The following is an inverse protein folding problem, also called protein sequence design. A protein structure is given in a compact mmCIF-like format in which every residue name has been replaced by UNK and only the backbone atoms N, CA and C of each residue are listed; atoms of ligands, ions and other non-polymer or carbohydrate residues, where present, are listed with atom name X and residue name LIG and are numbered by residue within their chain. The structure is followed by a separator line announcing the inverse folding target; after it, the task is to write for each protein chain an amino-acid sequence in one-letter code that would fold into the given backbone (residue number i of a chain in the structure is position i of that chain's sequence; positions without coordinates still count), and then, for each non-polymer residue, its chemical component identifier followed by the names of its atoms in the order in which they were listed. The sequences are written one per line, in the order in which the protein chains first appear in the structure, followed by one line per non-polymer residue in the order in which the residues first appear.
data_IF_562479233202
#
_entry.id   IF_562479233202
#
_cell.length_a   1.000
_cell.length_b   1.000
_cell.length_c   1.000
_cell.angle_alpha   90.00
_cell.angle_beta   90.00
_cell.angle_gamma   90.00
#
_symmetry.space_group_name_H-M   'P 1'
#
loop_
_entity.id
_entity.type
_entity.pdbx_description
1 polymer ?
#
# COMPACT_ATOMS: atom_id res chain seq x y z
N UNK A 1 -2.48 38.31 -8.35
CA UNK A 1 -1.08 38.21 -7.65
C UNK A 1 -1.99 37.55 -6.09
N UNK A 2 -2.30 36.15 -6.19
CA UNK A 2 -2.96 35.65 -5.19
C UNK A 2 -2.77 33.97 -5.00
N UNK A 3 -2.23 33.42 -6.61
CA UNK A 3 -2.73 31.70 -6.30
C UNK A 3 -1.37 31.24 -5.83
N UNK A 4 -0.37 31.74 -5.34
CA UNK A 4 0.82 31.56 -4.80
C UNK A 4 1.14 30.79 -3.38
N UNK A 5 0.00 31.39 -2.69
CA UNK A 5 -0.03 31.46 -1.11
C UNK A 5 -0.90 29.99 -0.63
N UNK A 6 -1.75 29.64 -1.12
CA UNK A 6 -2.82 28.93 -1.01
C UNK A 6 -1.88 27.62 -1.61
N UNK A 7 -1.02 27.58 -2.55
CA UNK A 7 -0.28 25.99 -2.51
C UNK A 7 0.57 25.93 -1.49
N UNK A 8 1.41 27.00 -0.62
CA UNK A 8 2.03 26.58 0.22
C UNK A 8 1.26 26.29 1.44
N UNK A 9 0.33 27.02 1.76
CA UNK A 9 -0.73 26.40 2.68
C UNK A 9 -1.34 25.27 3.00
N UNK A 10 -1.46 24.42 1.69
CA UNK A 10 -1.75 22.84 1.11
C UNK A 10 -0.73 22.17 1.44
N UNK A 11 0.30 22.57 1.20
CA UNK A 11 1.49 21.67 1.59
C UNK A 11 1.83 21.53 3.03
N UNK A 12 1.76 22.70 3.95
CA UNK A 12 2.19 22.99 5.35
C UNK A 12 1.59 21.85 5.75
N UNK A 13 0.12 22.09 5.47
CA UNK A 13 -1.12 21.46 6.38
C UNK A 13 -1.25 19.88 5.83
N UNK A 14 -0.19 19.26 4.92
CA UNK A 14 -0.17 17.90 5.05
C UNK A 14 1.17 17.85 5.67
N UNK A 15 2.41 18.69 6.17
CA UNK A 15 3.25 18.04 6.86
C UNK A 15 2.76 18.34 8.49
N UNK A 16 1.84 18.99 8.76
CA UNK A 16 1.11 18.82 10.41
C UNK A 16 0.38 17.60 10.48
N UNK A 17 -0.36 17.20 9.55
CA UNK A 17 -1.16 15.81 9.25
C UNK A 17 -0.41 14.73 9.52
N UNK A 18 1.01 14.48 9.08
CA UNK A 18 1.65 13.32 8.90
C UNK A 18 1.79 13.55 10.25
N UNK A 19 2.34 14.45 11.24
CA UNK A 19 2.98 14.19 12.78
C UNK A 19 1.90 13.92 13.67
N UNK A 20 0.66 14.78 13.62
CA UNK A 20 -0.55 14.29 14.32
C UNK A 20 -1.18 13.01 14.15
N UNK A 21 -0.74 12.37 12.97
CA UNK A 21 -1.49 10.87 12.88
C UNK A 21 -0.90 9.92 13.74
N UNK A 22 1.03 10.59 14.03
CA UNK A 22 1.46 9.47 14.77
C UNK A 22 1.30 9.59 16.09
N UNK A 23 1.39 11.18 16.72
CA UNK A 23 1.32 11.76 17.88
C UNK A 23 0.54 11.11 19.29
N UNK A 24 -0.51 10.18 18.66
CA UNK A 24 -1.05 9.70 20.22
C UNK A 24 -0.31 8.71 20.30
N UNK A 25 1.01 8.14 20.43
CA UNK A 25 1.91 7.04 20.50
C UNK A 25 2.72 7.57 21.62
N UNK A 26 2.80 8.87 22.10
CA UNK A 26 4.25 9.43 22.53
C UNK A 26 3.99 9.37 24.25
N UNK A 27 2.26 9.33 25.16
CA UNK A 27 2.51 9.99 26.17
C UNK A 27 1.65 9.12 26.79
N UNK A 28 1.85 7.90 26.89
CA UNK A 28 1.23 6.73 27.99
C UNK A 28 2.34 6.84 28.95
N UNK A 29 2.39 7.28 30.21
CA UNK A 29 3.54 6.55 30.78
C UNK A 29 3.36 5.45 31.67
N UNK A 30 4.00 4.60 31.26
CA UNK A 30 3.78 3.14 31.82
C UNK A 30 4.42 3.35 33.57
N UNK A 31 3.28 2.39 34.25
CA UNK A 31 3.87 2.20 35.66
C UNK A 31 4.99 1.26 36.13
N UNK A 32 6.01 1.37 36.85
CA UNK A 32 7.58 0.97 37.26
C UNK A 32 7.45 -0.23 37.53
N UNK A 33 6.64 -0.73 36.95
CA UNK A 33 6.14 -2.64 38.20
C UNK A 33 6.24 -3.57 37.26
N UNK A 34 6.90 -3.68 36.32
CA UNK A 34 6.96 -4.87 35.49
C UNK A 34 8.13 -5.62 35.44
N UNK A 35 8.93 -5.62 36.12
CA UNK A 35 10.40 -6.99 35.80
C UNK A 35 10.20 -8.33 36.20
N UNK A 36 10.79 -8.87 34.79
CA UNK A 36 10.79 -9.98 34.50
C UNK A 36 10.07 -10.60 33.28
N UNK A 37 10.63 -11.18 32.72
CA UNK A 37 9.86 -11.58 31.25
C UNK A 37 9.50 -11.06 29.87
N UNK A 38 10.54 -10.73 29.31
CA UNK A 38 10.33 -10.00 28.03
C UNK A 38 9.94 -10.82 27.11
N UNK A 39 8.45 -10.58 26.59
CA UNK A 39 7.84 -10.84 25.16
C UNK A 39 7.93 -9.41 24.71
N UNK A 40 9.16 -8.85 23.98
CA UNK A 40 9.26 -7.83 23.25
C UNK A 40 9.82 -7.93 21.47
N UNK A 41 8.18 -8.43 20.96
CA UNK A 41 8.18 -8.16 19.68
C UNK A 41 6.58 -8.04 18.98
N UNK A 42 6.63 -6.36 19.02
CA UNK A 42 5.16 -6.21 18.25
C UNK A 42 5.88 -6.40 16.78
N UNK A 43 6.51 -7.18 15.98
CA UNK A 43 5.78 -7.70 14.83
C UNK A 43 4.86 -7.71 13.78
N UNK A 44 4.47 -6.63 12.93
CA UNK A 44 3.21 -7.07 12.09
C UNK A 44 3.65 -7.63 11.26
N UNK A 45 3.18 -9.19 11.58
CA UNK A 45 3.12 -10.20 11.18
C UNK A 45 2.04 -10.12 9.96
N UNK A 46 2.28 -10.85 8.90
CA UNK A 46 1.21 -10.91 7.70
C UNK A 46 0.78 -12.02 7.44
N UNK A 47 -0.18 -12.31 7.71
CA UNK A 47 -0.77 -13.47 7.02
C UNK A 47 -0.93 -13.64 5.83
N UNK A 48 -0.66 -14.93 5.45
CA UNK A 48 -1.17 -14.77 4.09
C UNK A 48 -2.55 -15.71 3.64
N UNK A 49 -2.44 -16.13 2.57
CA UNK A 49 -3.64 -16.57 1.91
C UNK A 49 -4.92 -17.02 1.97
N UNK A 50 -4.77 -17.69 3.66
CA UNK A 50 -5.50 -18.42 4.29
C UNK A 50 -5.86 -17.95 5.72
N UNK A 51 -6.75 -16.73 6.03
CA UNK A 51 -6.67 -16.62 7.61
C UNK A 51 -6.77 -17.46 8.40
N UNK A 52 -8.59 -18.36 7.98
CA UNK A 52 -8.70 -19.26 8.86
C UNK A 52 -7.79 -20.40 8.88
N UNK A 53 -7.04 -20.93 8.13
CA UNK A 53 -5.54 -21.88 8.24
C UNK A 53 -4.71 -21.13 9.15
N UNK A 54 -4.08 -20.19 8.90
CA UNK A 54 -3.53 -19.56 9.75
C UNK A 54 -4.00 -19.26 11.10
N UNK A 55 -4.75 -19.33 11.64
CA UNK A 55 -5.43 -19.11 12.80
C UNK A 55 -5.28 -20.36 13.66
N UNK A 56 -5.76 -21.64 12.45
CA UNK A 56 -4.92 -23.15 13.13
C UNK A 56 -3.88 -23.65 13.31
N UNK A 57 -2.91 -23.37 12.35
CA UNK A 57 -1.95 -23.76 12.40
C UNK A 57 -0.04 -23.37 12.87
N UNK A 58 -0.98 -21.87 13.72
CA UNK A 58 0.04 -21.19 14.04
C UNK A 58 0.08 -20.97 15.88
N UNK A 59 -0.21 -22.56 16.09
CA UNK A 59 -0.46 -22.71 17.62
C UNK A 59 -1.27 -22.09 18.30
N UNK A 60 -2.56 -22.08 17.80
CA UNK A 60 -3.53 -20.86 18.44
C UNK A 60 -5.12 -21.85 19.01
N UNK A 61 -4.81 -22.78 19.17
CA UNK A 61 -5.62 -24.13 19.82
C UNK A 61 -5.31 -24.97 21.04
N UNK A 62 -4.56 -24.06 21.60
CA UNK A 62 -3.84 -24.75 23.29
C UNK A 62 -5.33 -23.91 23.84
N UNK A 63 -6.18 -24.75 24.49
CA UNK A 63 -6.89 -24.43 25.51
C UNK A 63 -6.55 -23.89 26.99
N UNK A 64 -4.73 -24.07 26.69
CA UNK A 64 -4.50 -23.62 28.09
C UNK A 64 -3.34 -22.21 28.19
N UNK A 65 -3.68 -21.25 26.93
CA UNK A 65 -3.32 -19.94 26.65
C UNK A 65 -4.67 -18.78 26.49
N UNK A 66 -5.52 -19.02 27.33
CA UNK A 66 -6.80 -18.29 27.19
C UNK A 66 -6.72 -16.48 28.17
N UNK A 67 -4.93 -16.75 28.37
CA UNK A 67 -4.61 -14.91 28.81
C UNK A 67 -3.89 -14.23 28.16
N UNK A 68 -3.95 -14.49 26.70
CA UNK A 68 -2.51 -13.23 25.79
C UNK A 68 -3.58 -12.56 24.61
N UNK A 69 -4.96 -13.14 24.92
CA UNK A 69 -5.56 -12.13 23.82
C UNK A 69 -5.80 -10.69 24.37
N UNK A 70 -4.80 -9.73 24.71
CA UNK A 70 -4.73 -8.64 24.80
C UNK A 70 -5.08 -8.10 23.44
N UNK A 71 -6.48 -6.89 24.03
CA UNK A 71 -6.86 -6.03 23.03
C UNK A 71 -6.28 -5.21 22.48
N UNK A 72 -5.26 -5.36 21.74
CA UNK A 72 -4.06 -4.43 21.05
C UNK A 72 -3.61 -6.03 19.98
N UNK A 73 -3.49 -6.63 19.53
CA UNK A 73 -3.64 -7.54 18.51
C UNK A 73 -3.67 -6.80 17.28
N UNK A 74 -2.74 -5.84 16.57
CA UNK A 74 -2.65 -5.03 15.65
C UNK A 74 -2.00 -6.40 13.85
N UNK A 75 -2.90 -6.56 13.16
CA UNK A 75 -1.96 -7.40 12.09
C UNK A 75 -2.57 -6.80 10.86
N UNK A 76 -1.15 -6.91 9.99
CA UNK A 76 -1.59 -7.08 8.30
C UNK A 76 -1.74 -8.36 8.30
N UNK A 77 -2.20 -8.36 6.95
CA UNK A 77 -2.93 -9.03 6.07
C UNK A 77 -2.91 -8.99 4.68
N UNK A 78 -2.69 -10.37 3.99
CA UNK A 78 -2.57 -10.16 2.27
C UNK A 78 -3.39 -11.04 1.86
N UNK A 79 -3.08 -10.28 -0.31
CA UNK A 79 -4.02 -11.23 -1.32
C UNK A 79 -5.44 -11.59 -0.05
N UNK A 80 -6.26 -10.69 0.54
CA UNK A 80 -7.47 -10.75 0.83
C UNK A 80 -8.56 -10.09 0.32
N UNK A 81 -9.79 -11.14 0.38
CA UNK A 81 -11.32 -10.21 0.13
C UNK A 81 -11.71 -9.11 0.76
N UNK A 82 -12.87 -8.40 0.78
CA UNK A 82 -13.09 -7.48 1.77
C UNK A 82 -13.99 -8.61 2.74
N UNK A 83 -14.67 -9.62 2.27
CA UNK A 83 -15.01 -10.63 3.33
C UNK A 83 -14.14 -11.56 3.98
N UNK A 84 -13.23 -11.64 3.37
CA UNK A 84 -12.26 -11.73 4.50
C UNK A 84 -11.29 -11.15 5.75
N UNK A 85 -11.48 -10.03 4.88
CA UNK A 85 -10.81 -8.75 5.73
C UNK A 85 -11.88 -8.91 7.48
N UNK A 86 -13.37 -8.98 6.58
CA UNK A 86 -15.01 -8.26 7.67
C UNK A 86 -14.13 -9.65 9.01
N UNK A 87 -14.48 -10.88 8.49
CA UNK A 87 -13.93 -12.19 9.16
C UNK A 87 -12.59 -12.14 9.84
N UNK A 88 -11.63 -11.68 9.59
CA UNK A 88 -10.27 -11.47 9.95
C UNK A 88 -10.57 -10.45 11.46
N UNK A 89 -10.98 -9.53 11.11
CA UNK A 89 -11.69 -8.41 12.37
C UNK A 89 -12.68 -8.94 13.51
N UNK A 90 -12.67 -9.88 13.63
CA UNK A 90 -13.71 -10.75 14.35
C UNK A 90 -12.46 -11.42 15.57
N UNK A 91 -11.31 -11.20 15.02
CA UNK A 91 -10.37 -12.10 15.79
C UNK A 91 -9.17 -10.77 16.41
N UNK A 92 -9.10 -9.98 15.76
CA UNK A 92 -7.80 -9.01 15.43
C UNK A 92 -7.81 -7.75 14.95
N UNK A 93 -7.56 -6.58 15.27
CA UNK A 93 -7.34 -5.37 14.59
C UNK A 93 -6.56 -5.51 13.08
N UNK A 94 -6.93 -5.58 12.10
CA UNK A 94 -6.70 -5.24 10.86
C UNK A 94 -5.70 -3.98 10.63
N UNK A 95 -4.79 -3.20 10.62
CA UNK A 95 -4.29 -2.17 10.37
C UNK A 95 -3.62 -2.20 9.13
N UNK A 96 -3.27 -3.50 7.94
CA UNK A 96 -2.62 -2.97 7.08
C UNK A 96 -3.45 -4.37 6.18
N UNK A 97 -3.87 -3.69 4.37
CA UNK A 97 -3.90 -5.24 3.90
C UNK A 97 -2.59 -5.01 2.57
N UNK A 98 -2.22 -5.84 2.12
CA UNK A 98 -1.12 -5.71 1.12
C UNK A 98 -1.80 -7.03 0.07
N UNK A 99 -2.48 -6.14 -1.09
CA UNK A 99 -2.83 -6.96 -2.35
C UNK A 99 -2.14 -6.35 -3.59
N UNK A 100 -2.42 -7.27 -4.68
CA UNK A 100 -1.77 -7.07 -5.75
C UNK A 100 -2.43 -5.70 -6.21
N UNK A 101 -1.58 -4.42 -6.80
CA UNK A 101 -2.06 -3.40 -7.09
C UNK A 101 -1.23 -2.37 -7.76
N UNK A 102 -1.78 -2.64 -9.36
CA UNK A 102 -0.68 -1.35 -10.32
C UNK A 102 -1.26 -0.71 -11.25
N UNK A 103 -0.85 0.06 -12.14
CA UNK A 103 -1.42 0.85 -13.10
C UNK A 103 -2.31 -0.20 -14.20
N UNK A 104 -2.18 -1.37 -14.26
CA UNK A 104 -2.95 -2.56 -15.00
C UNK A 104 -3.78 -3.21 -14.52
N UNK A 105 -3.34 -3.43 -13.22
CA UNK A 105 -3.90 -4.73 -12.29
C UNK A 105 -4.77 -3.73 -11.38
N UNK A 106 -6.11 -3.46 -11.46
CA UNK A 106 -6.35 -2.91 -10.23
C UNK A 106 -7.47 -3.46 -10.11
N UNK A 107 -7.82 -5.16 -9.99
CA UNK A 107 -8.38 -5.89 -9.59
C UNK A 107 -9.12 -5.83 -8.33
N UNK A 108 -8.23 -4.77 -7.31
CA UNK A 108 -8.60 -5.07 -5.57
C UNK A 108 -8.72 -3.41 -5.27
N UNK A 109 -9.50 -2.69 -6.57
CA UNK A 109 -10.50 -1.65 -6.34
C UNK A 109 -11.28 -1.97 -5.03
N UNK A 110 -12.04 -2.56 -5.40
CA UNK A 110 -13.40 -3.29 -3.80
C UNK A 110 -12.56 -3.31 -2.32
N UNK A 111 -11.57 -3.56 -2.59
CA UNK A 111 -10.42 -4.15 -1.39
C UNK A 111 -10.26 -2.65 -0.74
N UNK A 112 -9.77 -1.81 -1.75
CA UNK A 112 -8.89 -0.48 -1.48
C UNK A 112 -10.02 0.68 -1.00
N UNK A 113 -11.15 0.40 -2.20
CA UNK A 113 -12.39 1.42 -1.49
C UNK A 113 -12.77 0.88 0.20
N UNK A 114 -12.90 -0.15 0.14
CA UNK A 114 -12.89 -0.71 1.92
C UNK A 114 -12.08 -0.33 2.68
N UNK A 115 -10.87 -0.32 2.28
CA UNK A 115 -9.45 -0.10 3.34
C UNK A 115 -10.14 1.13 3.62
N UNK A 116 -9.99 2.07 2.74
CA UNK A 116 -10.18 3.43 2.66
C UNK A 116 -11.57 4.35 3.53
N UNK A 117 -12.31 3.56 3.49
CA UNK A 117 -13.52 3.80 4.18
C UNK A 117 -13.34 3.40 5.92
N UNK A 118 -12.46 2.01 5.66
CA UNK A 118 -12.35 1.71 7.05
C UNK A 118 -11.21 2.01 7.90
N UNK A 119 -10.19 3.14 7.26
CA UNK A 119 -9.19 3.48 7.78
C UNK A 119 -8.00 2.82 7.76
N UNK A 120 -7.70 1.67 6.90
CA UNK A 120 -6.71 0.74 6.82
C UNK A 120 -5.63 1.05 6.13
N UNK A 121 -4.53 1.01 6.02
CA UNK A 121 -3.19 0.99 5.13
C UNK A 121 -3.63 -0.39 3.94
N UNK A 122 -3.27 0.52 3.01
CA UNK A 122 -3.28 0.02 1.72
C UNK A 122 -1.90 -0.43 1.19
N UNK A 123 -0.95 -1.56 0.86
CA UNK A 123 -0.18 -1.76 0.67
C UNK A 123 0.13 -2.50 -0.98
N UNK A 124 0.19 -1.88 -2.18
CA UNK A 124 0.22 -2.93 -3.02
C UNK A 124 1.49 -3.28 -3.68
N UNK A 125 1.67 -4.69 -3.48
CA UNK A 125 2.87 -5.17 -4.31
C UNK A 125 2.46 -5.15 -5.70
N UNK A 126 3.91 -5.08 -5.96
CA UNK A 126 3.87 -5.36 -7.58
C UNK A 126 3.41 -3.69 -8.24
N UNK A 127 4.23 -2.54 -7.56
CA UNK A 127 3.41 -1.54 -8.06
C UNK A 127 4.28 -1.18 -9.15
N UNK A 128 4.92 -1.36 -9.55
CA UNK A 128 5.53 -0.86 -11.09
C UNK A 128 5.30 -2.50 -12.26
N UNK A 129 4.92 -3.40 -12.17
CA UNK A 129 4.18 -4.26 -13.13
C UNK A 129 5.55 -4.62 -13.82
N UNK A 130 6.92 -4.91 -13.08
CA UNK A 130 8.11 -5.59 -13.45
C UNK A 130 8.17 -4.72 -14.43
N UNK A 131 8.56 -3.25 -15.02
CA UNK A 131 8.68 -3.04 -15.94
C UNK A 131 8.08 -2.89 -17.04
N UNK A 132 7.32 -3.67 -17.46
CA UNK A 132 5.99 -3.89 -18.42
C UNK A 132 5.66 -2.21 -19.18
N UNK A 133 5.34 -1.52 -17.95
CA UNK A 133 4.76 -0.53 -18.65
C UNK A 133 5.85 0.78 -17.94
N UNK A 134 7.16 0.47 -17.51
CA UNK A 134 7.98 1.41 -17.19
C UNK A 134 9.05 1.45 -17.71
N UNK A 135 10.00 0.84 -18.99
CA UNK A 135 10.83 0.77 -19.34
C UNK A 135 10.76 2.27 -20.11
N UNK A 136 12.16 2.59 -20.95
CA UNK A 136 12.40 3.41 -21.39
C UNK A 136 11.08 3.33 -23.00
N UNK A 137 10.30 3.76 -23.58
CA UNK A 137 9.97 3.65 -24.64
C UNK A 137 8.14 2.91 -24.35
N UNK A 138 8.37 2.88 -23.02
CA UNK A 138 6.54 2.18 -22.63
C UNK A 138 5.88 3.28 -23.13
N UNK A 139 4.13 2.93 -23.14
CA UNK A 139 3.22 3.99 -23.04
C UNK A 139 3.23 5.00 -21.88
N UNK A 140 4.16 4.99 -21.03
CA UNK A 140 4.16 6.26 -20.34
C UNK A 140 5.55 7.12 -20.33
N UNK A 141 6.31 6.90 -20.95
CA UNK A 141 7.48 7.42 -21.48
C UNK A 141 7.11 8.98 -21.85
N UNK A 142 6.14 9.25 -22.61
CA UNK A 142 5.73 10.69 -23.45
C UNK A 142 5.08 11.57 -22.26
N UNK A 143 4.77 10.72 -21.23
CA UNK A 143 3.87 12.10 -19.85
C UNK A 143 5.56 11.81 -18.99
N UNK A 144 6.21 10.82 -19.39
CA UNK A 144 7.81 10.95 -18.21
C UNK A 144 8.46 11.76 -18.61
N UNK A 145 8.60 12.14 -19.79
CA UNK A 145 9.23 13.42 -20.56
C UNK A 145 8.66 14.61 -20.33
N UNK A 146 7.47 15.01 -20.40
CA UNK A 146 6.30 16.31 -20.19
C UNK A 146 6.60 16.43 -18.70
N UNK A 147 6.75 15.69 -17.44
CA UNK A 147 6.98 15.75 -15.90
C UNK A 147 7.86 15.59 -15.51
N UNK A 148 9.47 15.86 -16.80
CA UNK A 148 10.61 15.59 -16.83
C UNK A 148 10.68 14.40 -15.67
N UNK A 149 10.07 12.88 -15.58
CA UNK A 149 10.66 12.34 -14.43
C UNK A 149 10.87 10.98 -15.72
N UNK A 150 10.75 10.23 -14.58
CA UNK A 150 10.65 8.03 -15.29
C UNK A 150 9.12 7.57 -15.10
N UNK A 151 9.09 6.77 -16.24
CA UNK A 151 7.94 6.53 -16.49
C UNK A 151 7.68 5.22 -15.29
N UNK A 152 8.47 5.20 -14.40
CA UNK A 152 8.65 4.13 -12.71
C UNK A 152 7.64 5.62 -11.72
N UNK A 153 8.60 6.98 -12.08
CA UNK A 153 8.18 8.16 -11.18
C UNK A 153 6.33 8.21 -11.53
N UNK A 154 5.95 8.13 -12.91
CA UNK A 154 4.83 8.18 -13.52
C UNK A 154 3.36 7.23 -12.67
N UNK A 155 4.07 5.84 -12.42
CA UNK A 155 3.18 4.87 -12.25
C UNK A 155 3.39 4.74 -10.63
N UNK A 156 4.37 5.38 -9.79
CA UNK A 156 4.20 5.58 -8.22
C UNK A 156 3.22 6.54 -7.85
N UNK A 157 3.11 8.29 -8.54
CA UNK A 157 2.59 9.05 -8.91
C UNK A 157 0.87 9.18 -8.86
N UNK A 158 0.67 7.72 -9.54
CA UNK A 158 -0.73 7.70 -9.82
C UNK A 158 -0.97 6.44 -8.71
N UNK A 159 -0.38 5.94 -8.56
CA UNK A 159 -0.96 5.08 -7.01
C UNK A 159 -0.67 5.60 -6.51
N UNK A 160 0.14 6.85 -5.54
CA UNK A 160 -0.05 7.94 -4.69
C UNK A 160 -1.38 8.86 -5.15
N UNK A 161 -1.75 9.12 -6.50
CA UNK A 161 -2.75 9.61 -6.15
C UNK A 161 -4.16 9.18 -6.08
N UNK A 162 -4.17 7.93 -6.70
CA UNK A 162 -5.42 6.79 -6.65
C UNK A 162 -6.36 7.12 -4.83
N UNK A 163 -5.40 7.24 -3.78
CA UNK A 163 -6.23 6.77 -2.60
C UNK A 163 -4.42 7.39 -1.54
N UNK A 164 -5.62 8.29 -0.66
CA UNK A 164 -4.60 8.54 0.72
C UNK A 164 -3.64 7.39 1.33
N UNK A 165 -4.42 6.67 1.38
CA UNK A 165 -3.84 5.33 2.20
C UNK A 165 -2.94 4.51 1.48
N UNK A 166 -2.32 4.32 0.37
CA UNK A 166 -1.66 3.77 -0.44
C UNK A 166 -0.19 4.27 0.12
N UNK A 167 0.75 2.76 0.13
CA UNK A 167 1.64 3.10 0.82
C UNK A 167 2.66 1.88 0.19
N UNK A 168 2.89 2.42 -1.47
CA UNK A 168 3.71 1.61 -2.42
C UNK A 168 5.29 1.03 -1.73
N UNK A 169 5.31 -0.24 -1.78
CA UNK A 169 6.71 -0.98 -1.83
C UNK A 169 7.31 -1.19 -3.16
N UNK A 170 8.18 0.34 -4.19
CA UNK A 170 8.85 -0.37 -5.03
C UNK A 170 10.14 -0.82 -4.16
N UNK A 171 10.26 -2.14 -4.70
CA UNK A 171 11.77 -2.61 -4.54
C UNK A 171 12.99 -2.02 -5.36
N UNK A 172 13.83 -1.67 -5.18
CA UNK A 172 15.24 -1.72 -5.70
C UNK A 172 16.32 -2.08 -5.15
N UNK A 173 17.53 -2.35 -5.79
CA UNK A 173 18.93 -2.37 -5.45
C UNK A 173 20.07 -1.27 -5.33
N UNK A 174 19.62 -0.53 -6.22
CA UNK A 174 20.20 0.44 -7.26
C UNK A 174 19.92 1.87 -6.43
N UNK A 175 20.58 2.97 -5.97
CA UNK A 175 20.52 4.06 -5.23
C UNK A 175 19.92 4.72 -5.94
N UNK A 176 20.44 5.14 -7.55
CA UNK A 176 19.73 5.89 -8.50
C UNK A 176 18.16 5.61 -8.65
N UNK A 177 17.37 4.31 -8.62
CA UNK A 177 16.22 4.25 -8.43
C UNK A 177 15.56 4.27 -7.18
N UNK A 178 16.24 4.74 -6.45
CA UNK A 178 15.56 4.84 -4.84
C UNK A 178 15.18 6.10 -5.15
N UNK A 179 16.37 7.17 -5.40
CA UNK A 179 16.48 8.45 -5.39
C UNK A 179 14.86 8.79 -6.49
N UNK A 180 15.22 8.24 -7.62
CA UNK A 180 13.71 8.17 -8.84
C UNK A 180 12.54 7.96 -7.98
N UNK A 181 12.35 6.89 -7.09
CA UNK A 181 11.31 6.04 -6.82
C UNK A 181 10.92 7.79 -5.33
N UNK A 182 11.73 7.89 -4.18
CA UNK A 182 11.73 9.12 -3.88
C UNK A 182 11.11 10.36 -4.32
N UNK A 183 11.76 10.77 -5.73
CA UNK A 183 11.39 11.74 -6.28
C UNK A 183 9.83 12.00 -6.82
N UNK A 184 9.25 10.31 -7.11
CA UNK A 184 7.59 10.24 -7.36
C UNK A 184 6.81 10.89 -6.14
N UNK A 185 7.33 10.96 -5.19
CA UNK A 185 5.95 11.24 -4.25
C UNK A 185 5.43 12.84 -4.27
N UNK A 186 6.86 13.65 -4.86
CA UNK A 186 6.55 15.19 -5.55
C UNK A 186 5.87 15.42 -6.38
N UNK A 187 5.24 14.36 -7.45
CA UNK A 187 4.69 14.56 -8.85
C UNK A 187 3.64 14.78 -8.77
N UNK A 188 2.76 15.86 -8.99
CA UNK A 188 1.37 16.12 -9.13
C UNK A 188 0.64 15.68 -10.78
N UNK A 189 -0.02 15.36 -10.72
CA UNK A 189 -0.94 14.61 -11.70
C UNK A 189 -2.05 15.36 -11.95
N UNK A 190 -2.51 15.80 -12.71
CA UNK A 190 -4.13 16.33 -13.07
C UNK A 190 -4.92 15.25 -13.50
N UNK A 191 -6.14 15.59 -13.32
CA UNK A 191 -7.18 14.80 -13.19
C UNK A 191 -7.27 14.30 -14.75
N UNK A 192 -7.01 14.85 -15.58
CA UNK A 192 -6.85 14.68 -16.99
C UNK A 192 -5.68 14.23 -17.38
N UNK A 193 -4.69 13.59 -16.81
CA UNK A 193 -3.26 12.81 -16.82
C UNK A 193 -4.06 11.94 -16.01
N UNK A 194 -4.40 11.64 -15.15
CA UNK A 194 -4.64 10.44 -13.67
C UNK A 194 -5.57 9.63 -14.96
N UNK A 195 -7.01 10.46 -15.46
CA UNK A 195 -7.50 9.81 -16.12
C UNK A 195 -7.62 8.77 -17.26
N UNK A 196 -6.28 9.71 -18.21
CA UNK A 196 -5.80 9.48 -19.04
C UNK A 196 -4.80 7.98 -18.97
N UNK A 197 -4.05 8.07 -17.70
CA UNK A 197 -3.78 6.99 -17.35
C UNK A 197 -4.13 5.70 -16.89
N UNK A 198 -5.49 5.68 -16.06
CA UNK A 198 -6.65 4.81 -15.83
C UNK A 198 -6.85 4.20 -17.47
N UNK A 199 -6.95 4.91 -18.21
CA UNK A 199 -7.81 3.90 -19.61
C UNK A 199 -6.43 3.38 -20.55
N UNK A 200 -5.06 3.56 -20.35
CA UNK A 200 -4.32 3.55 -20.62
C UNK A 200 -4.18 2.06 -19.72
N UNK A 201 -3.83 1.96 -18.52
CA UNK A 201 -3.76 1.06 -17.75
C UNK A 201 -5.30 -0.45 -17.93
N UNK A 202 -6.11 -0.25 -18.20
CA UNK A 202 -7.33 -0.60 -18.90
C UNK A 202 -7.15 -1.44 -20.38
N UNK A 203 -6.53 -0.81 -21.30
CA UNK A 203 -6.38 -0.92 -22.66
C UNK A 203 -5.18 -2.31 -22.68
N UNK A 204 -3.90 -1.37 -21.46
CA UNK A 204 -2.62 -3.41 -21.51
C UNK A 204 -3.54 -4.13 -20.90
N UNK A 205 -4.49 -4.30 -19.92
CA UNK A 205 -5.01 -5.36 -19.34
C UNK A 205 -5.56 -6.05 -20.07
N UNK A 206 -6.08 -5.60 -21.49
CA UNK A 206 -7.48 -6.09 -22.04
C UNK A 206 -6.70 -7.23 -23.37
N UNK A 207 -5.17 -6.15 -23.06
CA UNK A 207 -4.47 -6.74 -24.39
C UNK A 207 -3.91 -8.54 -24.36
N UNK A 208 -3.98 -8.37 -22.86
CA UNK A 208 -3.01 -9.69 -22.39
C UNK A 208 -3.89 -10.97 -21.96
N UNK A 209 -5.23 -10.38 -22.90
CA UNK A 209 -6.33 -11.59 -22.88
C UNK A 209 -6.62 -12.49 -21.07
N UNK A 210 -7.15 -11.54 -20.04
CA UNK A 210 -8.15 -12.26 -18.92
C UNK A 210 -7.11 -12.91 -18.04
N UNK A 211 -6.12 -13.50 -18.76
CA UNK A 211 -5.42 -14.20 -17.24
C UNK A 211 -4.44 -13.68 -16.58
N UNK A 212 -4.66 -13.33 -15.14
CA UNK A 212 -4.00 -13.07 -14.41
C UNK A 212 -2.36 -13.61 -14.27
N UNK A 213 -2.39 -14.74 -13.85
CA UNK A 213 -1.40 -16.40 -13.87
C UNK A 213 -0.43 -15.79 -15.21
N UNK A 214 -1.01 -15.39 -16.34
CA UNK A 214 -0.04 -15.63 -17.68
C UNK A 214 0.41 -14.55 -17.46
N UNK A 215 -0.38 -13.28 -17.51
CA UNK A 215 0.31 -11.79 -17.42
C UNK A 215 1.82 -11.92 -16.49
N UNK A 216 1.41 -12.53 -15.18
CA UNK A 216 2.52 -12.75 -14.41
C UNK A 216 3.88 -13.29 -14.38
N UNK A 217 3.59 -14.72 -15.34
CA UNK A 217 4.59 -15.68 -15.52
C UNK A 217 5.17 -14.29 -16.94
N UNK A 218 4.41 -13.75 -17.81
CA UNK A 218 5.31 -13.29 -18.82
C UNK A 218 6.29 -11.68 -18.56
N UNK A 219 5.95 -11.71 -17.36
CA UNK A 219 6.35 -10.30 -16.41
C UNK A 219 7.91 -11.04 -15.82
N UNK A 220 8.03 -12.27 -15.16
CA UNK A 220 9.36 -13.42 -15.31
C UNK A 220 10.34 -13.74 -15.89
N UNK A 221 10.24 -12.99 -17.30
CA UNK A 221 10.94 -13.73 -18.35
C UNK A 221 11.26 -12.56 -18.46
#
# INVERSE_FOLDING_TARGET
MNRGLESKERSTVRRSRLVEMIAPLRNTALPSSVRDGRCSKQSTVFLGRDVEESLACRGWCSPYLTGCLSLSDKRGISEVTVEQIEAAQKFFQVVTVQNLYNLVMCQSEDVLEYCQRANIGFIPWFPLAAGSMTQPGSPLDALAKEKHTTPSGIALAWILKRSPIMLPIPGTSQLKHLEENIAATNIELSDEEFQQLNELGQREWQRHQIDKHQYLKDLEK
#
